data_IF_029722912074
#
_entry.id   IF_029722912074
#
_cell.length_a   1.000
_cell.length_b   1.000
_cell.length_c   1.000
_cell.angle_alpha   90.00
_cell.angle_beta   90.00
_cell.angle_gamma   90.00
#
_symmetry.space_group_name_H-M   'P 1'
#
loop_
_entity.id
_entity.type
_entity.pdbx_description
1 polymer ?
#
# COMPACT_ATOMS: atom_id res chain seq x y z
N UNK A 1 7.59 14.02 -16.12
CA UNK A 1 7.11 12.52 -16.92
C UNK A 1 6.00 11.96 -16.14
N UNK A 2 4.76 11.46 -16.22
CA UNK A 2 3.73 10.94 -15.95
C UNK A 2 3.97 9.13 -16.30
N UNK A 3 3.90 9.25 -17.40
CA UNK A 3 4.07 8.20 -18.28
C UNK A 3 5.37 6.96 -18.80
N UNK A 4 6.01 6.29 -18.10
CA UNK A 4 7.29 5.79 -18.44
C UNK A 4 7.83 5.76 -19.38
N UNK A 5 6.71 5.10 -20.43
CA UNK A 5 6.92 5.14 -22.04
C UNK A 5 7.39 6.86 -22.82
N UNK A 6 6.78 7.52 -22.00
CA UNK A 6 6.88 8.62 -22.29
C UNK A 6 8.01 9.73 -22.47
N UNK A 7 8.58 10.27 -23.34
CA UNK A 7 10.12 11.59 -23.26
C UNK A 7 9.39 12.37 -23.73
N UNK A 8 9.75 13.14 -23.09
CA UNK A 8 9.26 15.03 -23.44
C UNK A 8 10.32 15.84 -23.06
N UNK A 9 11.25 16.54 -23.99
CA UNK A 9 11.81 17.47 -23.75
C UNK A 9 11.52 18.96 -24.20
N UNK A 10 11.83 19.48 -23.49
CA UNK A 10 11.30 21.09 -23.68
C UNK A 10 12.83 22.30 -23.95
N UNK A 11 12.61 22.61 -25.56
CA UNK A 11 13.47 23.85 -25.76
C UNK A 11 12.75 25.32 -25.99
N UNK A 12 13.70 26.37 -25.57
CA UNK A 12 13.49 27.29 -25.41
C UNK A 12 13.81 27.68 -26.88
N UNK A 13 13.27 28.26 -27.96
CA UNK A 13 14.24 28.78 -29.53
C UNK A 13 13.78 30.21 -29.46
N UNK A 14 14.79 30.98 -29.40
CA UNK A 14 14.39 31.90 -29.99
C UNK A 14 13.63 32.44 -31.11
N UNK A 15 12.82 33.74 -31.45
CA UNK A 15 12.35 34.03 -32.76
C UNK A 15 13.16 34.96 -33.49
N UNK A 16 12.98 34.85 -34.73
CA UNK A 16 12.73 36.54 -34.98
C UNK A 16 12.52 37.88 -34.61
N UNK A 17 11.50 37.44 -33.96
CA UNK A 17 10.86 38.90 -33.28
C UNK A 17 10.87 38.86 -32.03
N UNK A 18 11.73 40.21 -31.98
CA UNK A 18 12.35 40.84 -30.23
C UNK A 18 11.02 40.60 -29.03
N UNK A 19 11.11 39.89 -28.32
CA UNK A 19 10.64 39.56 -26.91
C UNK A 19 10.12 38.33 -27.56
N UNK A 20 9.95 37.77 -28.38
CA UNK A 20 8.96 36.02 -28.32
C UNK A 20 9.90 34.59 -28.84
N UNK A 21 9.70 34.01 -27.80
CA UNK A 21 9.95 32.88 -27.75
C UNK A 21 9.55 31.46 -27.69
N UNK A 22 9.94 30.56 -28.98
CA UNK A 22 9.45 29.54 -29.64
C UNK A 22 9.20 27.92 -28.00
N UNK A 23 8.39 27.31 -27.64
CA UNK A 23 8.59 26.26 -26.96
C UNK A 23 8.73 25.22 -27.87
N UNK A 24 10.01 24.69 -27.83
CA UNK A 24 9.53 23.03 -29.01
C UNK A 24 9.96 22.41 -27.94
N UNK A 25 8.83 21.31 -28.12
CA UNK A 25 8.60 20.19 -27.32
C UNK A 25 8.80 18.72 -28.71
N UNK A 26 9.81 18.36 -28.16
CA UNK A 26 10.41 17.33 -28.94
C UNK A 26 9.96 15.89 -27.88
N UNK A 27 8.69 15.18 -28.35
CA UNK A 27 8.18 13.85 -27.59
C UNK A 27 8.65 12.72 -28.29
N UNK A 28 9.26 11.66 -27.36
CA UNK A 28 8.90 10.57 -27.87
C UNK A 28 8.45 9.47 -27.12
N UNK A 29 7.73 8.25 -27.79
CA UNK A 29 7.11 7.14 -26.87
C UNK A 29 7.76 6.27 -27.51
N UNK A 30 8.71 5.52 -26.74
CA UNK A 30 9.03 3.95 -26.74
C UNK A 30 7.77 3.13 -26.50
N UNK A 31 7.98 1.99 -26.53
CA UNK A 31 7.03 0.84 -26.39
C UNK A 31 6.01 0.82 -25.15
N UNK A 32 4.90 1.17 -25.54
CA UNK A 32 3.87 1.55 -24.18
C UNK A 32 3.29 0.06 -23.21
N UNK A 33 4.51 -0.89 -23.73
CA UNK A 33 4.32 -2.00 -23.13
C UNK A 33 5.00 -2.63 -22.12
N UNK A 34 5.03 -2.87 -21.01
CA UNK A 34 5.84 -3.82 -19.88
C UNK A 34 5.52 -4.75 -19.49
N UNK A 35 5.69 -6.05 -19.04
CA UNK A 35 5.99 -6.84 -18.71
C UNK A 35 6.95 -7.19 -17.71
N UNK A 36 6.10 -7.22 -16.10
CA UNK A 36 7.60 -7.52 -15.01
C UNK A 36 6.99 -8.81 -14.67
N UNK A 37 8.12 -9.73 -13.67
CA UNK A 37 7.96 -10.89 -13.12
C UNK A 37 8.76 -10.87 -12.10
N UNK A 38 8.37 -11.29 -10.79
CA UNK A 38 8.65 -11.53 -9.61
C UNK A 38 8.53 -12.88 -9.06
N UNK A 39 9.65 -13.06 -8.38
CA UNK A 39 9.69 -14.59 -7.44
C UNK A 39 10.40 -13.93 -6.33
N UNK A 40 9.29 -13.85 -5.12
CA UNK A 40 9.99 -13.98 -3.76
C UNK A 40 9.48 -14.71 -2.97
N UNK A 41 9.83 -14.57 -1.69
CA UNK A 41 9.51 -15.51 -0.39
C UNK A 41 8.38 -14.45 0.47
N UNK A 42 7.91 -13.34 0.21
CA UNK A 42 6.95 -12.67 0.76
C UNK A 42 5.98 -12.39 1.66
N UNK A 43 5.28 -14.42 1.15
CA UNK A 43 4.19 -14.83 1.54
C UNK A 43 4.56 -15.32 3.10
N UNK A 44 3.14 -16.11 3.25
CA UNK A 44 3.12 -16.55 4.71
C UNK A 44 3.21 -18.11 4.82
N UNK A 45 3.57 -18.63 5.85
CA UNK A 45 3.70 -19.93 6.34
C UNK A 45 2.39 -20.96 5.97
N UNK A 46 1.60 -20.43 5.95
CA UNK A 46 -0.22 -20.89 6.41
C UNK A 46 -0.93 -21.03 4.97
N UNK A 47 -0.32 -19.99 3.58
CA UNK A 47 -0.75 -20.19 2.72
C UNK A 47 0.65 -20.22 1.38
N UNK A 48 1.52 -20.04 1.83
CA UNK A 48 2.76 -20.28 1.08
C UNK A 48 3.72 -19.23 1.10
N UNK A 49 4.44 -19.31 1.35
CA UNK A 49 6.27 -18.55 1.47
C UNK A 49 6.50 -17.42 0.16
N UNK A 50 6.72 -18.98 -0.70
CA UNK A 50 6.70 -18.49 -2.47
C UNK A 50 5.80 -18.22 -3.18
N UNK A 51 6.01 -16.58 -3.44
CA UNK A 51 5.10 -15.88 -4.55
C UNK A 51 5.61 -15.69 -5.54
N UNK A 52 4.67 -15.86 -6.66
CA UNK A 52 5.37 -15.49 -7.86
C UNK A 52 4.49 -14.36 -8.68
N UNK A 53 4.75 -13.30 -9.11
CA UNK A 53 4.22 -12.35 -9.79
C UNK A 53 4.18 -12.22 -11.19
N UNK A 54 2.90 -11.68 -11.74
CA UNK A 54 3.53 -11.60 -13.29
C UNK A 54 2.46 -10.10 -12.94
N UNK A 55 3.07 -8.70 -13.08
CA UNK A 55 2.34 -7.54 -13.68
C UNK A 55 2.86 -6.87 -15.02
N UNK A 56 0.95 -6.95 -16.17
CA UNK A 56 1.58 -6.40 -17.43
C UNK A 56 0.83 -4.63 -17.16
N UNK A 57 1.70 -3.51 -18.01
CA UNK A 57 1.06 -2.40 -17.88
C UNK A 57 1.16 -1.76 -19.54
N UNK A 58 0.26 -1.17 -19.38
CA UNK A 58 -0.14 -0.33 -21.08
C UNK A 58 -0.09 0.96 -20.40
N UNK A 59 0.85 1.75 -21.43
CA UNK A 59 1.02 3.32 -21.21
C UNK A 59 0.10 3.70 -22.20
N UNK A 60 -0.94 4.63 -21.90
CA UNK A 60 -1.36 5.70 -22.81
C UNK A 60 -2.30 4.99 -23.64
N UNK A 61 -3.12 4.34 -23.32
CA UNK A 61 -4.35 3.10 -24.02
C UNK A 61 -5.04 3.97 -24.61
N UNK A 62 -5.72 4.93 -24.49
CA UNK A 62 -6.96 5.69 -24.70
C UNK A 62 -6.34 7.55 -25.40
N UNK A 63 -4.39 7.30 -25.47
CA UNK A 63 -4.07 8.40 -25.64
C UNK A 63 -4.58 9.72 -24.99
N UNK A 64 -5.38 9.58 -23.87
CA UNK A 64 -5.41 10.86 -22.57
C UNK A 64 -3.82 10.64 -21.99
N UNK A 65 -3.09 10.15 -22.08
CA UNK A 65 -1.96 10.26 -21.43
C UNK A 65 -2.27 9.20 -20.01
N UNK A 66 -3.07 8.33 -19.98
CA UNK A 66 -3.67 7.50 -19.21
C UNK A 66 -2.69 6.24 -18.57
N UNK A 67 -2.44 5.61 -17.72
CA UNK A 67 -2.03 4.41 -17.67
C UNK A 67 -2.95 3.17 -16.63
N UNK A 68 -2.32 1.90 -17.37
CA UNK A 68 -3.66 1.00 -17.14
C UNK A 68 -2.32 -0.05 -16.68
N UNK A 69 -2.59 -0.90 -15.53
CA UNK A 69 -2.09 -2.30 -15.09
C UNK A 69 -2.76 -3.38 -14.59
N UNK A 70 -2.55 -4.30 -14.89
CA UNK A 70 -3.08 -5.99 -13.98
C UNK A 70 -1.70 -6.52 -13.37
N UNK A 71 -2.14 -6.47 -12.58
CA UNK A 71 -1.47 -7.82 -11.54
C UNK A 71 -1.70 -8.83 -10.97
N UNK A 72 -1.21 -9.94 -11.13
CA UNK A 72 -1.26 -11.90 -10.96
C UNK A 72 -0.27 -12.16 -10.09
N UNK A 73 -0.77 -12.47 -8.69
CA UNK A 73 0.17 -13.24 -7.70
C UNK A 73 0.00 -13.93 -7.18
N UNK A 74 0.59 -15.24 -6.72
CA UNK A 74 0.06 -16.76 -6.93
C UNK A 74 1.27 -17.21 -5.69
N UNK A 75 0.88 -17.93 -4.95
CA UNK A 75 1.78 -18.79 -3.91
C UNK A 75 2.16 -20.06 -4.74
N UNK A 76 3.17 -20.91 -4.43
CA UNK A 76 3.87 -21.99 -4.67
C UNK A 76 4.26 -22.78 -3.94
N UNK A 77 4.05 -24.15 -4.00
CA UNK A 77 4.02 -24.94 -2.80
C UNK A 77 5.95 -25.03 -2.67
N UNK A 78 6.09 -25.11 -1.84
CA UNK A 78 7.75 -25.97 -1.85
C UNK A 78 7.98 -26.44 -0.78
N UNK A 79 8.88 -28.05 -0.97
CA UNK A 79 8.76 -28.94 -0.30
C UNK A 79 9.26 -28.51 1.60
N UNK A 80 10.38 -27.70 1.70
CA UNK A 80 10.52 -26.89 2.59
C UNK A 80 9.92 -25.96 3.35
N UNK A 81 8.42 -25.65 2.90
CA UNK A 81 7.42 -25.24 3.43
C UNK A 81 7.00 -26.44 4.83
N UNK A 82 6.70 -25.40 6.16
CA UNK A 82 6.52 -26.44 7.26
C UNK A 82 4.63 -26.72 7.31
N UNK A 83 4.09 -26.02 6.13
CA UNK A 83 2.38 -25.99 6.24
C UNK A 83 2.18 -27.59 5.84
N UNK A 84 1.52 -28.15 6.84
CA UNK A 84 0.79 -29.27 6.43
C UNK A 84 -0.52 -29.44 5.36
N UNK A 85 -0.67 -30.39 4.51
CA UNK A 85 -1.99 -30.49 3.46
C UNK A 85 -1.75 -29.69 2.67
N UNK A 86 -3.06 -29.12 2.30
CA UNK A 86 -3.56 -28.24 0.99
C UNK A 86 -3.49 -27.05 1.67
N UNK A 87 -2.63 -26.11 0.65
CA UNK A 87 -2.57 -24.70 0.91
C UNK A 87 -1.96 -23.46 -0.25
N UNK A 88 -2.62 -22.39 -0.25
CA UNK A 88 -2.48 -21.65 -1.14
C UNK A 88 -2.99 -20.21 -1.20
N UNK A 89 -2.49 -19.18 -1.87
CA UNK A 89 -3.22 -17.57 -2.34
C UNK A 89 -2.59 -17.68 -3.13
N UNK A 90 -3.74 -16.56 -3.98
CA UNK A 90 -3.90 -16.38 -5.10
C UNK A 90 -4.04 -14.12 -4.78
N UNK A 91 -3.82 -13.57 -5.81
CA UNK A 91 -4.38 -12.01 -5.35
C UNK A 91 -4.45 -11.81 -7.13
N UNK A 92 -5.46 -11.14 -7.62
CA UNK A 92 -5.76 -10.10 -8.76
C UNK A 92 -5.80 -9.05 -8.63
N UNK A 93 -4.70 -8.00 -9.08
CA UNK A 93 -5.45 -6.50 -9.02
C UNK A 93 -5.62 -5.65 -10.25
N UNK A 94 -6.07 -4.86 -10.01
CA UNK A 94 -6.33 -3.83 -11.62
C UNK A 94 -6.26 -2.55 -11.22
N UNK A 95 -5.49 -1.58 -12.34
CA UNK A 95 -5.34 -0.11 -11.94
C UNK A 95 -5.48 0.71 -12.89
N UNK A 96 -5.73 1.86 -13.01
CA UNK A 96 -6.47 2.46 -14.41
C UNK A 96 -6.54 3.96 -13.89
N UNK A 97 -5.52 5.21 -14.30
CA UNK A 97 -6.05 6.43 -14.14
C UNK A 97 -5.43 7.20 -15.10
N UNK A 98 -6.72 8.01 -15.12
CA UNK A 98 -6.86 9.06 -16.35
C UNK A 98 -6.54 10.88 -15.86
N UNK A 99 -5.58 11.07 -16.37
CA UNK A 99 -5.48 12.91 -15.91
C UNK A 99 -6.85 13.41 -16.54
N UNK A 100 -7.00 14.41 -16.15
CA UNK A 100 -7.68 15.72 -16.47
C UNK A 100 -7.26 17.09 -15.67
N UNK A 101 -6.50 17.59 -16.94
CA UNK A 101 -6.01 19.29 -16.20
C UNK A 101 -5.40 18.99 -14.67
N UNK A 102 -5.53 19.32 -13.56
CA UNK A 102 -5.32 19.31 -12.61
C UNK A 102 -5.86 17.94 -11.76
N UNK A 103 -6.50 17.59 -12.34
CA UNK A 103 -7.73 16.16 -11.70
C UNK A 103 -7.23 14.89 -12.28
N UNK A 104 -6.85 14.05 -11.30
CA UNK A 104 -6.11 12.27 -12.01
C UNK A 104 -7.38 11.64 -11.10
N UNK A 105 -8.20 10.90 -11.89
CA UNK A 105 -9.09 10.00 -11.35
C UNK A 105 -8.56 8.78 -11.69
N UNK A 106 -8.51 8.18 -10.47
CA UNK A 106 -7.94 6.53 -10.52
C UNK A 106 -9.04 5.30 -10.00
N UNK A 107 -9.14 4.49 -10.67
CA UNK A 107 -9.62 2.99 -10.76
C UNK A 107 -9.12 2.26 -10.09
N UNK A 108 -9.28 1.18 -8.84
CA UNK A 108 -8.53 0.00 -8.61
C UNK A 108 -9.55 -0.85 -7.96
N UNK A 109 -8.95 -2.06 -7.99
CA UNK A 109 -9.88 -3.21 -7.83
C UNK A 109 -8.83 -4.37 -7.68
N UNK A 110 -8.97 -5.29 -6.65
CA UNK A 110 -8.40 -6.30 -6.52
C UNK A 110 -9.43 -7.78 -5.71
N UNK A 111 -9.07 -8.72 -6.26
CA UNK A 111 -9.55 -9.67 -5.67
C UNK A 111 -8.33 -11.01 -5.31
N UNK A 112 -8.81 -11.02 -3.58
CA UNK A 112 -7.74 -11.96 -3.48
C UNK A 112 -8.57 -13.17 -2.73
N UNK A 113 -7.63 -14.34 -2.82
CA UNK A 113 -7.92 -15.83 -2.43
C UNK A 113 -7.03 -16.50 -1.42
N UNK A 114 -7.65 -17.09 -0.97
CA UNK A 114 -6.64 -18.75 0.08
C UNK A 114 -7.15 -19.39 0.29
N UNK A 115 -6.41 -20.64 0.68
CA UNK A 115 -7.03 -21.82 1.32
C UNK A 115 -5.52 -22.26 2.51
N UNK A 116 -6.19 -23.10 3.00
CA UNK A 116 -5.46 -23.48 4.02
C UNK A 116 -5.63 -24.74 4.73
N UNK A 117 -4.98 -25.72 5.11
CA UNK A 117 -5.67 -27.40 5.86
C UNK A 117 -5.47 -26.65 7.17
N UNK A 118 -5.82 -27.31 7.83
CA UNK A 118 -6.00 -26.72 9.68
C UNK A 118 -6.17 -27.83 9.96
N UNK A 119 -5.17 -28.40 11.32
CA UNK A 119 -5.48 -29.76 11.90
C UNK A 119 -6.72 -29.64 12.75
N UNK A 120 -7.80 -30.40 13.07
CA UNK A 120 -9.19 -30.66 14.26
C UNK A 120 -8.57 -31.76 14.86
N UNK A 121 -9.24 -32.40 15.91
CA UNK A 121 -9.32 -32.78 16.41
C UNK A 121 -9.13 -34.75 16.37
N UNK A 122 -9.60 -34.30 14.94
CA UNK A 122 -10.58 -35.83 14.22
C UNK A 122 -10.09 -36.02 13.05
N UNK A 123 -10.28 -34.55 12.39
CA UNK A 123 -9.68 -34.85 11.06
C UNK A 123 -9.77 -33.19 10.73
N UNK A 124 -8.84 -32.91 9.24
CA UNK A 124 -8.45 -31.78 9.00
C UNK A 124 -9.61 -31.22 8.03
N UNK A 125 -9.41 -30.02 8.51
CA UNK A 125 -10.79 -29.10 7.24
C UNK A 125 -9.40 -27.85 6.85
N UNK A 126 -10.67 -27.57 5.19
CA UNK A 126 -9.80 -26.45 4.65
C UNK A 126 -10.57 -25.16 4.89
N UNK A 127 -10.01 -24.44 5.09
CA UNK A 127 -10.67 -22.90 5.80
C UNK A 127 -9.79 -22.58 4.55
N UNK A 128 -10.93 -21.38 4.16
CA UNK A 128 -10.55 -20.83 2.73
C UNK A 128 -11.21 -19.61 2.59
N UNK A 129 -10.75 -18.53 2.52
CA UNK A 129 -11.66 -17.40 2.27
C UNK A 129 -11.34 -16.18 0.58
N UNK A 130 -12.20 -15.62 0.23
CA UNK A 130 -12.41 -14.70 -0.48
C UNK A 130 -12.33 -13.26 -0.26
N UNK A 131 -11.59 -12.14 -0.79
CA UNK A 131 -12.18 -10.86 -0.44
C UNK A 131 -11.92 -10.05 -1.59
N UNK A 132 -12.94 -9.58 -2.04
CA UNK A 132 -12.72 -8.18 -3.29
C UNK A 132 -12.50 -6.79 -2.61
N UNK A 133 -12.19 -6.06 -3.01
CA UNK A 133 -12.43 -4.54 -3.03
C UNK A 133 -12.47 -3.62 -4.21
N UNK A 134 -13.00 -2.53 -4.55
CA UNK A 134 -12.80 -1.35 -5.44
C UNK A 134 -13.01 -0.49 -4.90
N UNK A 135 -12.19 0.62 -5.41
CA UNK A 135 -12.11 2.31 -5.51
C UNK A 135 -11.86 2.69 -6.33
N UNK A 136 -12.79 4.14 -6.18
CA UNK A 136 -12.35 5.15 -7.21
C UNK A 136 -12.25 6.42 -6.44
N UNK A 137 -11.42 7.10 -6.81
CA UNK A 137 -10.36 8.19 -6.58
C UNK A 137 -9.67 9.22 -7.10
N UNK A 138 -10.66 10.59 -6.62
CA UNK A 138 -10.21 11.72 -7.29
C UNK A 138 -9.19 12.69 -6.78
N UNK A 139 -8.37 12.92 -7.23
CA UNK A 139 -7.11 13.63 -7.13
C UNK A 139 -7.39 14.70 -7.44
N UNK A 140 -7.02 16.11 -6.75
CA UNK A 140 -7.18 17.20 -7.41
C UNK A 140 -5.57 18.09 -7.06
N UNK A 141 -5.00 18.97 -8.06
CA UNK A 141 -3.94 19.48 -7.64
C UNK A 141 -4.61 20.70 -7.11
N UNK A 142 -3.88 21.07 -5.89
CA UNK A 142 -4.43 22.34 -5.15
C UNK A 142 -3.36 23.86 -5.70
N UNK A 143 -2.23 23.29 -5.14
CA UNK A 143 -0.94 24.44 -5.25
C UNK A 143 0.18 23.16 -6.05
N UNK A 144 0.58 23.97 -6.99
CA UNK A 144 2.26 23.43 -7.31
C UNK A 144 3.22 24.92 -7.27
N UNK A 145 4.28 24.81 -6.27
CA UNK A 145 5.27 25.49 -6.91
C UNK A 145 6.20 24.80 -7.55
N UNK A 146 8.06 25.60 -7.47
CA UNK A 146 9.00 24.73 -7.81
C UNK A 146 9.25 24.08 -6.59
N UNK A 147 9.09 24.59 -5.27
CA UNK A 147 9.31 23.87 -4.20
C UNK A 147 8.59 22.88 -3.25
N UNK A 148 6.83 22.92 -4.02
CA UNK A 148 6.16 22.44 -3.09
C UNK A 148 4.85 21.69 -3.98
N UNK A 149 4.17 20.62 -3.79
CA UNK A 149 3.02 19.99 -4.35
C UNK A 149 2.10 19.60 -3.28
N UNK A 150 0.81 20.43 -3.29
CA UNK A 150 -0.34 20.04 -2.38
C UNK A 150 -1.68 19.42 -3.75
N UNK A 151 -2.20 18.05 -2.96
CA UNK A 151 -2.78 17.42 -3.06
C UNK A 151 -3.80 17.14 -2.24
N UNK A 152 -5.48 17.40 -2.74
CA UNK A 152 -6.17 16.67 -1.87
C UNK A 152 -6.82 15.67 -2.88
N UNK A 153 -7.44 14.41 -1.97
CA UNK A 153 -8.53 13.52 -2.62
C UNK A 153 -9.61 13.35 -1.55
N UNK A 154 -10.26 12.46 -2.81
CA UNK A 154 -11.80 12.10 -2.84
C UNK A 154 -12.27 10.64 -2.94
N UNK A 155 -11.97 9.76 -2.04
CA UNK A 155 -12.57 8.49 -2.99
C UNK A 155 -13.68 7.59 -2.72
N UNK A 156 -14.71 7.04 -3.24
CA UNK A 156 -15.58 5.90 -2.76
C UNK A 156 -15.03 4.47 -2.68
N UNK A 157 -14.97 3.86 -1.88
CA UNK A 157 -14.66 2.74 -1.76
C UNK A 157 -15.75 1.63 -1.40
N UNK A 158 -15.38 -0.03 -1.77
CA UNK A 158 -16.06 -0.87 -1.55
C UNK A 158 -15.62 -1.70 -1.05
N UNK A 159 -15.95 -2.79 -0.01
CA UNK A 159 -14.93 -4.43 0.11
C UNK A 159 -15.89 -5.07 0.61
N UNK A 160 -15.78 -6.05 0.23
CA UNK A 160 -16.26 -7.39 0.72
C UNK A 160 -15.20 -8.79 1.41
N UNK A 161 -15.98 -9.68 2.13
CA UNK A 161 -15.24 -10.75 2.01
C UNK A 161 -16.27 -11.82 2.64
N UNK A 162 -15.96 -13.41 2.24
CA UNK A 162 -16.08 -14.01 2.79
C UNK A 162 -14.98 -15.46 2.95
N UNK A 163 -15.51 -15.68 4.17
CA UNK A 163 -14.81 -17.18 4.46
C UNK A 163 -15.29 -18.36 4.89
N UNK A 164 -15.00 -19.52 4.41
CA UNK A 164 -15.28 -20.71 4.60
C UNK A 164 -14.73 -21.89 5.30
N UNK A 165 -15.55 -22.69 5.52
CA UNK A 165 -14.66 -24.72 6.38
C UNK A 165 -15.12 -25.42 5.62
N UNK A 166 -14.80 -26.17 4.45
CA UNK A 166 -14.87 -27.28 3.88
C UNK A 166 -16.02 -27.18 2.57
N UNK A 167 -15.94 -25.40 1.98
CA UNK A 167 -17.07 -25.02 1.37
C UNK A 167 -18.18 -24.50 1.72
N UNK A 168 -18.83 -24.69 2.95
CA UNK A 168 -19.11 -24.04 3.94
C UNK A 168 -19.06 -22.46 4.19
N UNK A 169 -20.12 -21.58 4.18
CA UNK A 169 -19.66 -20.47 4.34
C UNK A 169 -20.10 -20.19 5.95
N UNK A 170 -19.38 -19.32 6.85
CA UNK A 170 -19.04 -18.72 7.74
C UNK A 170 -19.53 -17.58 8.15
N UNK A 171 -21.50 -17.37 8.41
CA UNK A 171 -22.05 -16.71 7.64
C UNK A 171 -21.43 -14.80 8.49
N UNK A 172 -20.76 -15.41 10.02
CA UNK A 172 -20.78 -14.51 11.24
C UNK A 172 -19.28 -13.84 10.44
N UNK A 173 -18.39 -14.08 9.80
CA UNK A 173 -17.56 -13.72 9.13
C UNK A 173 -17.45 -12.70 7.78
N UNK A 174 -19.12 -12.97 7.07
CA UNK A 174 -19.28 -12.08 5.85
C UNK A 174 -19.27 -10.76 6.53
N UNK A 175 -18.78 -10.29 5.36
CA UNK A 175 -18.17 -8.68 5.48
C UNK A 175 -18.51 -8.15 4.10
N UNK A 176 -19.36 -6.93 4.06
CA UNK A 176 -19.52 -6.11 3.21
C UNK A 176 -20.02 -4.74 4.02
N UNK A 177 -18.66 -3.67 3.37
CA UNK A 177 -18.52 -2.50 3.53
C UNK A 177 -18.36 -1.52 2.20
N UNK A 178 -18.64 -0.56 2.88
CA UNK A 178 -18.31 0.73 1.44
C UNK A 178 -18.12 2.05 2.25
N UNK A 179 -18.30 2.91 1.71
CA UNK A 179 -17.79 4.27 2.59
C UNK A 179 -17.28 5.36 1.24
N UNK A 180 -16.53 6.96 2.05
CA UNK A 180 -15.87 7.26 1.60
C UNK A 180 -14.65 7.75 2.76
N UNK A 181 -13.38 8.66 1.75
CA UNK A 181 -12.04 8.73 2.12
C UNK A 181 -11.90 10.27 1.77
N UNK A 182 -11.64 11.25 2.61
CA UNK A 182 -10.74 12.17 2.44
C UNK A 182 -9.58 12.23 2.26
N UNK A 183 -8.76 13.30 1.82
CA UNK A 183 -7.31 13.22 2.24
C UNK A 183 -6.39 14.60 1.72
N UNK A 184 -5.76 14.85 2.48
CA UNK A 184 -4.54 15.89 2.22
C UNK A 184 -2.74 15.18 1.81
N UNK A 185 -2.26 14.97 0.56
CA UNK A 185 -1.11 14.62 0.22
C UNK A 185 -0.48 15.87 0.37
N UNK A 186 1.05 16.62 0.91
CA UNK A 186 1.75 17.35 0.84
C UNK A 186 3.11 17.15 0.64
N UNK A 187 4.23 17.63 -0.20
CA UNK A 187 5.31 17.52 -1.08
C UNK A 187 6.16 18.53 -0.70
N UNK A 188 6.96 18.83 0.07
CA UNK A 188 7.88 20.00 -0.04
C UNK A 188 9.27 19.47 -0.36
N UNK A 189 10.18 20.35 -0.96
CA UNK A 189 11.69 20.15 -1.64
C UNK A 189 12.15 20.94 -0.63
N UNK A 190 13.11 20.57 -0.05
CA UNK A 190 14.29 21.26 0.22
C UNK A 190 15.56 21.46 -0.22
N UNK A 191 16.05 22.23 -0.85
CA UNK A 191 17.03 21.19 -1.36
C UNK A 191 16.82 20.14 -2.45
N UNK A 192 17.85 19.34 -1.75
CA UNK A 192 17.99 17.59 -2.43
C UNK A 192 16.93 16.61 -1.83
N UNK A 193 16.80 17.56 -0.45
CA UNK A 193 16.01 16.98 0.69
C UNK A 193 14.47 16.83 0.17
N UNK A 194 13.66 15.15 0.43
CA UNK A 194 12.04 15.97 0.58
C UNK A 194 10.99 15.64 1.40
N UNK A 195 10.47 15.95 1.90
CA UNK A 195 9.15 15.92 2.87
C UNK A 195 8.14 15.53 2.52
N UNK A 196 7.23 14.95 2.39
CA UNK A 196 6.16 14.13 2.21
C UNK A 196 5.84 14.16 3.61
N UNK A 197 4.05 14.39 3.64
CA UNK A 197 2.97 14.60 4.68
C UNK A 197 1.71 14.31 3.98
N UNK A 198 0.88 13.65 4.85
CA UNK A 198 -0.43 12.55 4.24
C UNK A 198 -1.31 13.24 5.64
N UNK A 199 -2.67 13.19 5.02
CA UNK A 199 -3.37 13.40 6.32
C UNK A 199 -4.77 12.24 5.94
N UNK A 200 -5.69 11.59 6.34
CA UNK A 200 -6.60 11.25 5.17
C UNK A 200 -7.69 10.74 6.72
N UNK A 201 -9.06 10.94 6.34
CA UNK A 201 -10.25 10.59 7.46
C UNK A 201 -10.91 9.51 6.20
N UNK A 202 -11.50 8.17 6.91
CA UNK A 202 -12.17 6.96 5.95
C UNK A 202 -13.11 6.95 7.10
N UNK A 203 -14.48 6.91 6.18
CA UNK A 203 -15.54 6.55 7.18
C UNK A 203 -16.61 5.81 5.98
N UNK A 204 -16.81 4.46 7.02
CA UNK A 204 -17.94 3.76 6.82
C UNK A 204 -19.10 3.48 6.67
N UNK A 205 -19.90 3.41 5.95
CA UNK A 205 -21.32 4.25 5.46
C UNK A 205 -22.15 2.74 5.02
N UNK A 206 -23.67 2.84 5.62
CA UNK A 206 -24.67 1.76 4.92
C UNK A 206 -24.51 1.65 3.39
N UNK A 207 -24.07 2.44 2.73
CA UNK A 207 -23.88 2.39 1.35
C UNK A 207 -23.66 1.06 0.48
N UNK A 208 -24.32 0.95 -0.69
CA UNK A 208 -23.75 -0.36 -1.81
C UNK A 208 -24.06 -1.99 -0.71
N UNK A 209 -25.28 -1.30 -0.08
CA UNK A 209 -25.73 -3.02 0.92
C UNK A 209 -24.78 -3.28 1.61
N UNK A 210 -24.27 -2.62 2.51
CA UNK A 210 -23.22 -2.71 3.34
C UNK A 210 -23.62 -3.33 4.95
N UNK A 211 -23.59 -4.73 4.97
CA UNK A 211 -23.86 -4.78 6.40
C UNK A 211 -23.49 -4.30 7.72
N UNK A 212 -24.43 -4.76 8.39
CA UNK A 212 -23.62 -4.42 9.81
C UNK A 212 -22.80 -5.63 9.77
N UNK A 213 -21.84 -5.26 11.00
CA UNK A 213 -20.78 -6.10 11.98
C UNK A 213 -21.27 -6.94 12.88
N UNK A 214 -21.09 -8.08 12.83
CA UNK A 214 -21.67 -8.86 13.84
C UNK A 214 -21.26 -8.26 15.56
N UNK A 215 -19.85 -7.72 15.13
CA UNK A 215 -19.42 -7.20 16.83
C UNK A 215 -20.02 -5.81 17.16
N UNK A 216 -21.32 -5.22 16.16
CA UNK A 216 -22.16 -4.20 16.67
C UNK A 216 -22.91 -4.49 18.00
N UNK A 217 -23.27 -5.17 17.55
CA UNK A 217 -24.10 -6.14 18.68
C UNK A 217 -23.11 -5.99 20.41
N UNK A 218 -22.17 -6.42 19.83
CA UNK A 218 -21.22 -5.77 21.99
C UNK A 218 -20.59 -4.63 21.66
N UNK A 219 -20.94 -3.71 20.96
CA UNK A 219 -19.72 -2.61 20.76
C UNK A 219 -18.75 -2.89 20.74
N UNK A 220 -17.93 -3.85 19.76
CA UNK A 220 -16.84 -4.30 20.08
C UNK A 220 -16.36 -3.74 18.57
N UNK A 221 -16.90 -3.28 17.50
CA UNK A 221 -16.44 -3.08 15.85
C UNK A 221 -18.03 -2.89 15.22
N UNK A 222 -17.44 -1.94 14.23
CA UNK A 222 -18.60 -1.23 13.36
C UNK A 222 -18.33 -1.21 11.67
N UNK A 223 -18.87 -1.55 10.98
CA UNK A 223 -19.19 -1.63 10.01
C UNK A 223 -18.95 -0.37 9.02
N UNK A 224 -19.88 0.93 10.03
CA UNK A 224 -19.74 2.40 9.96
C UNK A 224 -18.22 3.23 10.44
N UNK A 225 -17.39 2.79 10.32
CA UNK A 225 -15.94 3.21 11.06
C UNK A 225 -15.43 4.58 10.62
N UNK A 226 -15.33 5.33 12.04
CA UNK A 226 -14.46 6.64 11.59
C UNK A 226 -12.93 6.20 11.82
N UNK A 227 -12.18 6.33 10.81
CA UNK A 227 -10.43 5.99 10.94
C UNK A 227 -9.89 7.63 10.36
N UNK A 228 -9.36 7.88 11.31
CA UNK A 228 -8.09 9.35 11.11
C UNK A 228 -6.78 8.40 10.85
N UNK A 229 -5.73 8.80 9.56
CA UNK A 229 -4.60 8.15 9.50
C UNK A 229 -4.02 9.74 8.79
N UNK A 230 -2.59 9.37 9.42
CA UNK A 230 -1.68 10.74 8.90
C UNK A 230 -0.11 10.08 9.05
N UNK A 231 0.80 10.41 8.27
CA UNK A 231 2.28 10.20 8.19
C UNK A 231 3.22 11.19 7.47
N UNK A 232 4.27 11.30 7.95
CA UNK A 232 5.51 11.81 7.18
C UNK A 232 6.71 11.11 6.98
N UNK A 233 6.81 11.42 5.68
CA UNK A 233 7.90 10.40 4.69
C UNK A 233 9.37 11.68 4.72
N UNK A 234 10.26 11.52 5.28
CA UNK A 234 11.33 12.09 4.99
C UNK A 234 12.37 12.06 4.50
N UNK A 235 13.25 12.13 3.26
CA UNK A 235 14.31 11.54 3.10
C UNK A 235 15.28 12.69 2.84
N UNK A 236 16.45 12.53 3.53
CA UNK A 236 17.54 13.74 3.47
C UNK A 236 19.10 12.78 2.74
N UNK A 237 19.29 13.04 1.81
CA UNK A 237 20.71 12.88 1.41
C UNK A 237 21.39 13.96 1.45
N UNK A 238 23.19 13.35 1.88
CA UNK A 238 24.01 14.05 2.25
C UNK A 238 25.49 13.58 2.21
N UNK A 239 26.27 14.14 2.34
CA UNK A 239 27.71 13.43 2.11
C UNK A 239 28.41 13.66 3.23
N UNK A 240 29.50 12.72 3.33
CA UNK A 240 30.06 12.50 4.74
C UNK A 240 31.81 12.42 4.48
N UNK A 241 32.69 13.27 4.12
CA UNK A 241 33.74 13.38 2.96
C UNK A 241 33.01 13.29 1.37
N UNK A 242 34.12 12.23 0.62
CA UNK A 242 33.77 12.14 -0.29
C UNK A 242 32.21 10.86 -0.77
N UNK A 243 31.59 10.09 0.51
CA UNK A 243 30.77 9.42 0.46
C UNK A 243 29.55 9.84 0.64
N UNK A 244 28.82 9.34 -0.33
CA UNK A 244 27.17 9.66 -0.07
C UNK A 244 26.26 8.86 0.71
N UNK A 245 25.71 9.77 1.27
CA UNK A 245 24.74 8.81 2.35
C UNK A 245 23.13 9.53 2.18
N UNK A 246 22.14 8.67 2.83
CA UNK A 246 20.74 8.94 2.29
C UNK A 246 19.91 8.44 4.02
N UNK A 247 19.25 9.65 4.65
CA UNK A 247 18.82 8.80 5.66
C UNK A 247 17.29 8.99 4.99
N UNK A 248 16.56 7.94 5.26
CA UNK A 248 15.29 8.11 5.30
C UNK A 248 14.64 7.87 6.74
N UNK A 249 13.33 8.69 7.27
CA UNK A 249 12.60 8.40 8.07
C UNK A 249 11.07 7.72 7.78
N UNK A 250 10.23 7.47 8.48
CA UNK A 250 9.11 7.32 7.89
C UNK A 250 8.01 6.80 9.19
N UNK A 251 7.12 8.00 9.58
CA UNK A 251 6.19 7.86 10.46
C UNK A 251 4.77 7.69 10.22
N UNK A 252 3.80 6.73 10.37
CA UNK A 252 2.39 6.85 10.19
C UNK A 252 1.74 6.37 11.06
N UNK A 253 0.72 7.17 11.63
CA UNK A 253 -0.68 6.37 12.60
C UNK A 253 -2.07 6.70 11.89
N UNK A 254 -2.85 5.52 13.14
CA UNK A 254 -3.91 5.13 13.12
C UNK A 254 -4.52 5.59 14.40
N UNK A 255 -5.76 6.50 14.25
CA UNK A 255 -6.36 7.02 15.15
C UNK A 255 -8.21 6.64 14.74
N UNK A 256 -8.60 6.12 15.85
CA UNK A 256 -10.36 6.19 15.33
C UNK A 256 -11.13 6.73 16.33
N UNK A 257 -12.77 7.00 16.03
CA UNK A 257 -13.56 7.65 16.19
C UNK A 257 -14.77 6.85 17.03
N UNK A 258 -14.62 5.55 16.61
CA UNK A 258 -15.36 4.06 16.33
C UNK A 258 -14.43 2.76 16.80
N UNK A 259 -15.28 1.95 17.50
CA UNK A 259 -15.20 0.60 17.40
C UNK A 259 -14.81 0.08 16.52
N UNK A 260 -13.81 -1.21 16.22
CA UNK A 260 -12.96 -1.24 14.86
C UNK A 260 -13.18 -3.15 14.70
N UNK A 261 -13.67 -3.37 13.67
CA UNK A 261 -13.82 -4.61 13.32
C UNK A 261 -12.18 -4.87 13.00
N UNK A 262 -11.41 -6.49 13.16
CA UNK A 262 -10.27 -6.73 12.85
C UNK A 262 -9.57 -6.42 11.84
N UNK A 263 -10.16 -6.20 11.00
CA UNK A 263 -10.01 -5.88 9.38
C UNK A 263 -9.98 -4.42 8.98
N UNK A 264 -10.08 -3.48 10.08
CA UNK A 264 -9.91 -1.79 9.91
C UNK A 264 -8.77 -1.31 11.56
N UNK A 265 -8.56 -2.42 12.05
CA UNK A 265 -7.02 -2.38 12.99
C UNK A 265 -5.58 -1.54 12.27
N UNK A 266 -5.02 -1.16 13.21
CA UNK A 266 -3.56 -0.90 12.70
C UNK A 266 -2.81 -2.28 12.97
N UNK A 267 -1.70 -2.89 12.79
CA UNK A 267 -1.21 -3.82 12.69
C UNK A 267 0.44 -3.96 12.71
N UNK A 268 0.95 -4.11 13.66
CA UNK A 268 2.21 -4.23 13.40
C UNK A 268 2.97 -5.81 13.73
N UNK A 269 4.01 -5.39 13.29
CA UNK A 269 5.26 -6.84 13.28
C UNK A 269 5.00 -7.94 11.86
N UNK A 270 5.14 -7.38 10.64
CA UNK A 270 5.55 -7.77 9.53
C UNK A 270 6.66 -7.13 8.76
N UNK A 271 7.05 -7.71 7.70
CA UNK A 271 8.26 -7.18 6.68
C UNK A 271 7.89 -6.23 6.35
N UNK A 272 7.07 -5.36 6.21
CA UNK A 272 6.41 -4.18 5.71
C UNK A 272 5.85 -2.62 6.94
N UNK A 273 6.06 -3.50 7.84
CA UNK A 273 5.95 -2.56 9.65
C UNK A 273 7.27 -2.84 10.00
N UNK A 274 7.27 -3.01 11.12
CA UNK A 274 8.76 -3.31 12.19
C UNK A 274 9.39 -4.47 11.17
N UNK A 275 10.59 -4.36 10.59
CA UNK A 275 11.49 -5.42 10.31
C UNK A 275 11.80 -5.62 11.08
N UNK A 276 12.29 -7.42 10.89
CA UNK A 276 12.96 -8.56 11.68
C UNK A 276 11.80 -9.03 12.52
N UNK A 277 10.58 -9.00 11.46
CA UNK A 277 9.35 -10.02 12.14
C UNK A 277 8.77 -10.66 10.98
N UNK A 278 8.38 -11.74 11.11
CA UNK A 278 7.82 -12.31 9.37
C UNK A 278 6.57 -12.36 9.21
N UNK A 279 5.64 -11.78 10.18
CA UNK A 279 4.21 -11.19 9.98
C UNK A 279 3.43 -12.28 10.48
N UNK A 280 3.80 -13.75 10.65
CA UNK A 280 2.97 -14.99 11.36
C UNK A 280 2.31 -14.27 12.15
N UNK A 281 2.96 -13.64 13.28
CA UNK A 281 2.04 -13.24 14.35
C UNK A 281 2.19 -11.39 14.29
N UNK A 282 1.03 -11.37 14.03
CA UNK A 282 1.25 -9.44 14.38
C UNK A 282 0.37 -8.96 15.63
N UNK A 283 0.57 -7.80 16.25
CA UNK A 283 -0.09 -6.97 17.36
C UNK A 283 -0.83 -5.75 16.40
N UNK A 284 -2.28 -6.03 16.78
CA UNK A 284 -3.15 -5.29 16.13
C UNK A 284 -4.15 -4.71 17.05
N UNK A 285 -4.30 -3.26 16.93
CA UNK A 285 -5.41 -2.13 17.68
C UNK A 285 -6.12 -1.05 16.83
N UNK A 286 -6.82 -0.38 17.83
CA UNK A 286 -7.64 0.51 16.97
C UNK A 286 -7.03 1.48 16.80
N UNK A 287 -6.04 2.06 17.61
CA UNK A 287 -5.08 3.06 17.54
C UNK A 287 -3.52 2.69 17.45
N UNK A 288 -2.83 3.05 16.83
CA UNK A 288 -1.12 2.49 16.56
C UNK A 288 -0.76 3.57 15.83
N UNK A 289 0.89 3.29 15.79
CA UNK A 289 1.87 4.04 14.81
C UNK A 289 2.85 3.12 14.72
N UNK A 290 3.42 3.32 13.86
CA UNK A 290 4.62 3.18 13.04
C UNK A 290 5.50 3.37 12.79
N UNK A 291 6.96 4.15 13.53
CA UNK A 291 8.31 4.63 12.95
C UNK A 291 9.41 3.93 12.54
N UNK A 292 9.41 4.15 11.29
CA UNK A 292 10.63 3.01 10.03
C UNK A 292 11.91 4.38 10.16
N UNK A 293 13.74 3.28 10.71
CA UNK A 293 13.94 4.63 9.93
C UNK A 293 15.64 3.93 9.28
N UNK A 294 16.18 4.32 8.11
CA UNK A 294 16.96 3.77 7.41
C UNK A 294 18.35 4.61 6.99
N UNK A 295 19.55 4.37 7.58
CA UNK A 295 21.06 4.74 6.87
C UNK A 295 21.17 4.24 6.24
N UNK A 296 21.27 4.56 4.70
CA UNK A 296 21.92 4.45 3.62
C UNK A 296 23.35 4.93 2.86
N UNK A 297 24.29 3.69 2.91
CA UNK A 297 25.50 4.14 2.74
C UNK A 297 25.74 3.98 0.90
N UNK A 298 25.60 4.70 0.26
CA UNK A 298 26.13 4.09 -1.56
C UNK A 298 27.66 4.22 -1.72
N UNK A 299 27.95 2.44 -1.62
CA UNK A 299 29.46 2.79 -1.52
C UNK A 299 29.89 2.79 -2.80
N UNK A 300 31.05 3.73 -2.61
CA UNK A 300 32.04 4.22 -3.73
C UNK A 300 31.22 4.50 -4.77
N UNK A 301 30.21 5.35 -4.76
CA UNK A 301 29.50 5.73 -5.77
C UNK A 301 29.04 5.06 -7.18
N UNK A 302 29.07 3.61 -7.05
CA UNK A 302 29.33 2.66 -8.16
C UNK A 302 27.44 1.83 -7.70
N UNK A 303 26.40 1.98 -6.89
CA UNK A 303 24.87 1.53 -7.60
C UNK A 303 24.61 0.42 -6.14
N UNK A 304 25.96 0.47 -5.14
CA UNK A 304 25.86 -0.56 -3.94
C UNK A 304 25.58 0.59 -3.30
N UNK A 305 24.23 0.38 -2.27
CA UNK A 305 24.07 0.72 -1.16
C UNK A 305 23.55 -0.24 0.01
N UNK A 306 24.77 -0.40 1.14
CA UNK A 306 24.72 -0.42 2.60
C UNK A 306 23.64 0.11 3.47
N UNK A 307 22.65 -0.36 3.74
CA UNK A 307 21.77 -0.13 4.75
C UNK A 307 21.62 -0.59 6.07
N UNK A 308 21.54 0.57 7.24
CA UNK A 308 21.15 -0.14 8.85
C UNK A 308 19.37 0.64 8.82
N UNK A 309 18.82 -0.07 9.18
CA UNK A 309 17.58 -0.07 9.71
C UNK A 309 17.24 -0.26 10.97
N UNK A 310 16.48 0.77 11.43
CA UNK A 310 15.75 0.31 13.08
C UNK A 310 14.21 1.07 13.00
N UNK A 311 13.40 0.09 13.40
CA UNK A 311 12.32 -0.01 13.14
C UNK A 311 11.32 -0.08 15.17
N UNK A 312 10.29 1.13 15.04
CA UNK A 312 9.62 0.78 16.23
C UNK A 312 8.00 1.26 15.81
N UNK A 313 7.14 0.20 16.59
CA UNK A 313 5.67 0.06 16.42
C UNK A 313 5.17 0.19 17.33
N UNK A 314 4.09 0.90 18.35
CA UNK A 314 3.18 0.54 19.30
C UNK A 314 1.47 0.50 18.34
N UNK A 315 0.81 -0.24 18.96
CA UNK A 315 -0.36 -0.37 18.93
C UNK A 315 -1.43 -0.32 20.43
N UNK A 316 -2.42 -0.09 20.50
CA UNK A 316 -3.40 0.13 21.09
C UNK A 316 -4.70 -0.20 20.94
N UNK A 317 -5.17 -1.21 21.87
CA UNK A 317 -6.47 -2.68 21.61
C UNK A 317 -7.09 -1.41 23.00
N UNK A 318 -8.82 -1.99 22.69
CA UNK A 318 -10.14 -2.30 23.95
C UNK A 318 -9.32 -3.51 24.83
N UNK A 319 -8.66 -4.56 23.72
CA UNK A 319 -8.92 -5.65 24.24
C UNK A 319 -7.00 -6.07 24.66
N UNK A 320 -6.35 -5.37 25.04
CA UNK A 320 -4.80 -5.34 25.15
C UNK A 320 -4.66 -6.74 26.20
N UNK A 321 -5.72 -6.85 26.89
CA UNK A 321 -5.35 -8.71 27.41
C UNK A 321 -5.14 -10.07 27.19
N UNK A 322 -5.59 -9.74 26.01
CA UNK A 322 -5.65 -10.34 25.24
C UNK A 322 -4.25 -10.72 23.86
N UNK A 323 -3.35 -10.13 23.95
CA UNK A 323 -2.24 -9.49 23.29
C UNK A 323 -1.46 -9.77 23.77
N UNK A 324 0.13 -10.72 23.42
CA UNK A 324 1.81 -10.53 23.89
C UNK A 324 2.42 -9.53 24.74
N UNK A 325 1.69 -8.26 23.99
CA UNK A 325 2.45 -6.97 24.07
C UNK A 325 1.61 -5.97 23.44
N UNK A 326 1.71 -4.75 23.25
CA UNK A 326 1.68 -3.44 22.22
C UNK A 326 2.20 -2.85 21.67
N UNK A 327 3.70 -3.34 22.01
CA UNK A 327 5.21 -2.96 20.95
C UNK A 327 5.98 -3.58 20.51
N UNK A 328 6.56 -2.93 19.20
CA UNK A 328 7.76 -3.92 18.57
C UNK A 328 8.61 -2.88 18.41
N UNK A 329 9.59 -3.37 18.48
CA UNK A 329 11.14 -2.92 18.01
C UNK A 329 12.02 -4.14 17.45
N UNK A 330 12.50 -3.34 16.00
CA UNK A 330 13.45 -4.51 15.34
C UNK A 330 14.33 -3.81 14.14
N UNK A 331 15.03 -4.13 13.64
CA UNK A 331 16.15 -4.01 13.04
C UNK A 331 16.20 -4.70 11.58
N UNK A 332 17.02 -3.89 10.79
CA UNK A 332 17.55 -5.02 8.79
C UNK A 332 18.89 -4.14 8.41
N UNK A 333 19.44 -4.89 8.58
CA UNK A 333 20.67 -4.70 7.48
C UNK A 333 20.89 -5.62 6.03
N UNK A 334 21.12 -4.46 4.91
CA UNK A 334 21.30 -4.98 3.81
C UNK A 334 21.99 -4.59 2.90
N UNK A 335 22.42 -5.12 1.72
CA UNK A 335 23.43 -4.67 0.81
C UNK A 335 22.86 -4.63 -0.75
#
# INVERSE_FOLDING_TARGET
KRVPSADANMELVPTDAVGETDVVIAYKQSLPFHLTLSLDDSGSKATGRLQGSATFSWDNVLTLNDMFYISGTRSFKRDSDDAEGDYGSKNVSLYYSIPWKNYLLTLSGSKYSYHQTVAGAFESYTYSGESQQMKANLSRLLSRGSLHKTYVNAALWTKKSHNYINDTEIEVQRRRTAGWEVGLNHTQYIGETVLQLFANYKRGTGGNKALPAPEEEFGEGTSRMQIFTAGVDFTYPFTIGNQPFRFNTSWNGQWNGTPLTQQDKFSIGGRYTVRGFDGELSLSGEKGWLWRNELGWNIANKGHELYLGIDRGKVHSSQEELQIGDSLMGGAIGL
#
